data_IF_619993469943
#
_entry.id   IF_619993469943
#
_cell.length_a   1.000
_cell.length_b   1.000
_cell.length_c   1.000
_cell.angle_alpha   90.00
_cell.angle_beta   90.00
_cell.angle_gamma   90.00
#
_symmetry.space_group_name_H-M   'P 1'
#
loop_
_entity.id
_entity.type
_entity.pdbx_description
1 polymer ?
#
# COMPACT_ATOMS: atom_id res chain seq x y z
N UNK A 1 -18.36 -15.08 13.94
CA UNK A 1 -18.74 -15.39 12.58
C UNK A 1 -18.25 -14.37 11.56
N UNK A 2 -16.91 -15.30 11.45
CA UNK A 2 -15.84 -14.29 10.12
C UNK A 2 -16.13 -14.48 9.11
N UNK A 3 -17.07 -13.01 8.43
CA UNK A 3 -17.56 -12.95 7.26
C UNK A 3 -16.29 -13.37 6.21
N UNK A 4 -16.24 -14.14 4.93
CA UNK A 4 -15.34 -14.26 3.91
C UNK A 4 -15.50 -13.28 3.81
N UNK A 5 -13.65 -12.94 3.58
CA UNK A 5 -13.35 -11.97 2.29
C UNK A 5 -13.75 -12.19 0.65
N UNK A 6 -14.56 -11.80 0.25
CA UNK A 6 -15.25 -11.49 -0.82
C UNK A 6 -14.34 -10.99 -2.05
N UNK A 7 -13.21 -10.31 -1.31
CA UNK A 7 -12.32 -9.60 -2.11
C UNK A 7 -11.04 -10.54 -2.65
N UNK A 8 -10.99 -11.32 -3.92
CA UNK A 8 -10.14 -12.04 -4.35
C UNK A 8 -8.23 -11.54 -3.75
N UNK A 9 -8.19 -9.88 -4.03
CA UNK A 9 -7.12 -9.26 -3.48
C UNK A 9 -6.57 -9.40 -1.95
N UNK A 10 -7.81 -8.67 -1.08
CA UNK A 10 -7.48 -9.20 0.27
C UNK A 10 -7.33 -10.41 0.70
N UNK A 11 -7.46 -11.75 -0.06
CA UNK A 11 -7.48 -12.68 0.17
C UNK A 11 -6.46 -13.01 0.23
N UNK A 12 -5.40 -12.96 -1.15
CA UNK A 12 -4.28 -13.06 -1.41
C UNK A 12 -3.45 -12.58 -0.65
N UNK A 13 -3.32 -11.05 -0.16
CA UNK A 13 -2.51 -10.56 1.06
C UNK A 13 -2.99 -11.00 2.15
N UNK A 14 -4.02 -11.88 3.05
CA UNK A 14 -4.06 -12.20 4.14
C UNK A 14 -3.31 -13.47 3.88
N UNK A 15 -3.92 -14.50 2.94
CA UNK A 15 -2.80 -15.85 2.83
C UNK A 15 -1.06 -14.90 2.40
N UNK A 16 -0.86 -14.19 1.64
CA UNK A 16 0.52 -13.88 1.98
C UNK A 16 0.85 -13.51 3.29
N UNK A 17 0.20 -12.65 4.25
CA UNK A 17 0.59 -12.77 5.67
C UNK A 17 0.84 -13.97 6.47
N UNK A 18 -0.37 -14.92 6.37
CA UNK A 18 -0.18 -15.85 7.14
C UNK A 18 1.06 -17.07 7.11
N UNK A 19 1.55 -17.11 6.03
CA UNK A 19 2.28 -17.45 5.16
C UNK A 19 3.77 -17.08 5.64
N UNK A 20 3.76 -15.88 5.72
CA UNK A 20 4.80 -14.87 6.26
C UNK A 20 5.29 -15.05 7.93
N UNK A 21 4.02 -15.22 8.28
CA UNK A 21 4.31 -15.76 9.45
C UNK A 21 4.37 -17.01 10.51
N UNK A 22 4.49 -17.94 9.71
CA UNK A 22 4.36 -19.05 9.46
C UNK A 22 6.27 -19.76 9.10
N UNK A 23 6.77 -19.07 8.20
CA UNK A 23 7.92 -18.95 8.11
C UNK A 23 8.81 -18.37 9.32
N UNK A 24 8.45 -17.14 9.80
CA UNK A 24 8.90 -16.32 11.00
C UNK A 24 8.82 -17.78 12.13
N UNK A 25 7.56 -17.78 12.64
CA UNK A 25 7.40 -19.11 13.63
C UNK A 25 8.55 -20.37 13.60
N UNK A 26 8.33 -20.68 11.87
CA UNK A 26 9.23 -21.93 12.21
C UNK A 26 10.75 -21.41 11.77
N UNK A 27 11.36 -20.58 11.30
CA UNK A 27 12.64 -20.26 12.05
C UNK A 27 12.98 -19.93 14.03
N UNK A 28 11.95 -19.04 14.35
CA UNK A 28 11.55 -18.95 15.43
C UNK A 28 11.74 -20.49 16.06
N UNK A 29 11.51 -21.25 16.33
CA UNK A 29 11.25 -22.32 16.41
C UNK A 29 12.62 -23.24 16.45
N UNK A 30 13.85 -23.10 15.12
CA UNK A 30 14.72 -23.12 15.02
C UNK A 30 15.73 -22.97 15.97
N UNK A 31 15.78 -21.44 16.10
CA UNK A 31 16.62 -20.68 17.38
C UNK A 31 16.24 -20.22 18.49
N UNK A 32 15.15 -21.05 19.06
CA UNK A 32 14.40 -21.00 20.47
C UNK A 32 15.26 -21.91 21.62
N UNK A 33 16.44 -22.66 20.67
CA UNK A 33 16.97 -23.33 21.99
C UNK A 33 18.26 -22.97 21.33
N UNK A 34 18.74 -23.05 22.65
CA UNK A 34 20.82 -22.96 22.46
C UNK A 34 21.22 -24.04 22.13
N UNK A 35 22.49 -23.90 21.10
CA UNK A 35 23.08 -25.09 20.44
C UNK A 35 24.04 -25.92 21.86
N UNK A 36 23.77 -27.08 21.12
CA UNK A 36 24.21 -28.10 21.90
C UNK A 36 25.91 -28.22 22.55
N UNK A 37 26.36 -28.06 24.04
CA UNK A 37 27.52 -27.83 24.23
C UNK A 37 28.87 -28.25 23.76
N UNK A 38 29.70 -28.04 23.86
CA UNK A 38 30.85 -28.72 22.68
C UNK A 38 31.65 -29.41 24.08
N UNK A 39 31.59 -30.26 23.62
CA UNK A 39 32.49 -31.25 24.37
C UNK A 39 33.96 -31.56 24.08
N UNK A 40 34.33 -30.59 24.59
CA UNK A 40 36.29 -30.04 25.04
C UNK A 40 36.73 -31.43 25.20
N UNK A 41 36.51 -32.17 26.40
CA UNK A 41 37.29 -33.05 26.73
C UNK A 41 37.24 -34.32 25.84
N UNK A 42 36.25 -34.78 25.02
CA UNK A 42 36.64 -35.61 23.51
C UNK A 42 37.40 -35.20 23.04
N UNK A 43 37.43 -33.53 22.36
CA UNK A 43 38.88 -33.46 21.96
C UNK A 43 39.88 -33.11 22.29
N UNK A 44 40.03 -33.17 23.37
CA UNK A 44 41.42 -33.14 24.27
C UNK A 44 42.30 -34.66 23.99
N UNK A 45 41.21 -35.72 24.12
CA UNK A 45 41.67 -36.84 23.82
C UNK A 45 42.15 -37.47 22.10
N UNK A 46 41.70 -37.14 21.02
CA UNK A 46 41.64 -37.15 20.05
C UNK A 46 42.90 -35.70 18.97
N UNK A 47 42.89 -35.01 19.79
CA UNK A 47 44.03 -33.74 19.27
C UNK A 47 45.20 -33.92 19.77
N UNK A 48 46.58 -34.25 19.57
CA UNK A 48 47.82 -34.01 19.34
C UNK A 48 48.32 -32.34 20.19
N UNK A 49 47.59 -31.56 20.28
CA UNK A 49 47.73 -30.41 20.98
C UNK A 49 46.55 -29.78 21.56
N UNK A 50 47.26 -30.00 23.07
CA UNK A 50 46.27 -30.09 23.74
C UNK A 50 45.82 -28.44 24.36
N UNK A 51 46.87 -27.83 24.25
CA UNK A 51 47.54 -26.62 24.04
C UNK A 51 46.32 -25.77 23.45
N UNK A 52 46.39 -25.79 22.35
CA UNK A 52 45.26 -25.59 21.33
C UNK A 52 43.75 -25.42 21.52
N UNK A 53 43.35 -26.77 22.45
CA UNK A 53 41.86 -27.07 23.16
C UNK A 53 41.67 -26.27 24.01
N UNK A 54 42.52 -25.91 25.46
CA UNK A 54 42.53 -25.23 26.52
C UNK A 54 42.17 -23.29 25.88
N UNK A 55 43.11 -22.79 25.02
CA UNK A 55 43.03 -21.86 24.30
C UNK A 55 41.43 -21.92 23.53
N UNK A 56 41.08 -22.26 23.03
CA UNK A 56 39.97 -22.46 22.13
C UNK A 56 38.69 -22.16 23.23
N UNK A 57 38.64 -23.43 24.27
CA UNK A 57 37.68 -23.08 25.52
C UNK A 57 38.00 -22.01 26.35
N UNK A 58 38.96 -21.10 26.36
CA UNK A 58 39.01 -19.86 27.25
C UNK A 58 38.16 -18.90 26.52
N UNK A 59 38.50 -18.88 24.90
CA UNK A 59 37.98 -17.95 24.11
C UNK A 59 36.15 -18.00 24.30
N UNK A 60 36.20 -19.68 23.72
CA UNK A 60 34.51 -19.53 23.85
C UNK A 60 34.41 -19.15 25.23
N UNK A 61 34.32 -19.28 26.33
CA UNK A 61 33.70 -19.03 27.42
C UNK A 61 34.04 -17.75 27.39
N UNK A 62 35.14 -16.64 26.64
CA UNK A 62 34.82 -15.39 27.07
C UNK A 62 33.87 -14.89 26.00
N UNK A 63 33.43 -15.35 24.95
CA UNK A 63 32.49 -14.83 24.36
C UNK A 63 30.99 -15.21 25.14
N UNK A 64 30.43 -13.85 25.29
CA UNK A 64 28.84 -13.65 25.77
C UNK A 64 28.70 -12.99 24.64
N UNK A 65 27.05 -13.01 23.77
CA UNK A 65 26.24 -12.79 23.24
C UNK A 65 25.10 -11.90 24.45
N UNK A 66 24.82 -10.98 23.69
CA UNK A 66 23.69 -10.08 24.30
C UNK A 66 22.73 -10.37 24.13
N UNK A 67 21.85 -10.77 25.31
CA UNK A 67 19.96 -10.82 25.19
C UNK A 67 19.38 -10.41 24.66
N UNK A 68 19.14 -10.22 24.00
CA UNK A 68 17.90 -9.42 23.06
C UNK A 68 16.68 -9.52 23.44
N UNK A 69 16.47 -8.27 24.28
CA UNK A 69 15.42 -8.34 24.88
C UNK A 69 13.91 -7.67 23.91
N UNK A 70 12.95 -7.86 23.81
CA UNK A 70 12.04 -7.40 22.76
C UNK A 70 11.63 -6.21 23.11
N UNK A 71 11.62 -5.65 23.96
CA UNK A 71 11.91 -3.88 24.34
C UNK A 71 13.17 -3.44 23.49
N UNK A 72 13.91 -3.92 23.02
CA UNK A 72 15.58 -3.41 22.43
C UNK A 72 15.28 -3.09 21.02
N UNK A 73 14.23 -4.06 20.34
CA UNK A 73 13.93 -4.04 18.85
C UNK A 73 13.26 -2.41 19.02
N UNK A 74 12.34 -2.40 19.53
CA UNK A 74 11.96 -0.49 19.43
C UNK A 74 12.61 0.53 19.43
N UNK A 75 14.26 0.52 19.97
CA UNK A 75 15.22 0.93 20.53
C UNK A 75 16.01 1.44 18.82
N UNK A 76 16.04 2.77 18.26
CA UNK A 76 17.24 3.11 17.54
C UNK A 76 18.58 2.29 17.69
N UNK A 77 19.00 1.03 16.56
CA UNK A 77 20.29 0.95 16.25
C UNK A 77 21.08 1.92 15.91
N UNK A 78 22.28 2.27 16.87
CA UNK A 78 23.37 3.37 17.01
C UNK A 78 24.15 2.67 15.60
N UNK A 79 23.64 3.75 14.21
CA UNK A 79 24.73 3.22 13.23
C UNK A 79 23.91 2.10 11.98
N UNK A 80 23.00 1.83 12.70
CA UNK A 80 21.82 1.03 11.75
C UNK A 80 21.00 2.15 10.52
N UNK A 81 21.16 2.02 9.34
CA UNK A 81 20.11 2.88 8.53
C UNK A 81 19.15 2.73 8.20
N UNK A 82 18.70 1.22 9.51
CA UNK A 82 16.92 1.24 9.82
C UNK A 82 16.09 2.10 10.72
N UNK A 83 15.46 2.61 10.37
CA UNK A 83 14.86 3.68 10.97
C UNK A 83 13.92 2.74 11.72
N UNK A 84 13.49 3.25 13.61
CA UNK A 84 13.12 2.07 14.20
C UNK A 84 11.40 2.55 13.45
N UNK A 85 10.60 1.58 12.49
CA UNK A 85 9.36 2.18 11.68
C UNK A 85 8.65 1.50 12.98
N UNK A 86 7.96 3.09 13.23
CA UNK A 86 6.78 2.75 14.15
C UNK A 86 5.51 2.55 13.23
N UNK A 87 5.72 1.36 13.69
CA UNK A 87 4.39 0.58 12.07
C UNK A 87 3.13 1.51 12.23
N UNK A 88 2.74 1.76 14.39
CA UNK A 88 1.70 2.17 14.80
C UNK A 88 1.54 3.63 13.55
N UNK A 89 2.40 4.39 13.76
CA UNK A 89 2.40 5.63 13.17
C UNK A 89 1.85 5.93 11.58
N UNK A 90 2.88 4.99 11.30
CA UNK A 90 2.76 4.26 9.49
C UNK A 90 1.25 3.74 9.12
N UNK A 91 0.84 2.78 10.23
CA UNK A 91 -0.67 2.79 9.91
C UNK A 91 -1.44 3.32 9.65
N UNK A 92 -1.35 4.04 11.02
CA UNK A 92 -2.21 5.24 11.07
C UNK A 92 -1.99 6.06 9.52
N UNK A 93 -1.12 6.83 9.53
CA UNK A 93 -1.11 7.39 8.37
C UNK A 93 -1.68 6.79 7.20
N UNK A 94 -1.31 5.69 6.51
CA UNK A 94 -2.10 4.88 5.41
C UNK A 94 -3.54 4.98 5.91
N UNK A 95 -4.25 4.31 7.02
CA UNK A 95 -5.59 4.72 7.04
C UNK A 95 -5.91 6.00 6.87
N UNK A 96 -5.19 7.03 7.37
CA UNK A 96 -6.10 8.59 7.19
C UNK A 96 -5.77 8.96 5.48
N UNK A 97 -4.76 8.41 4.70
CA UNK A 97 -4.47 8.66 3.07
C UNK A 97 -5.75 8.00 2.71
N UNK A 98 -6.01 6.98 3.13
CA UNK A 98 -7.23 5.82 2.58
C UNK A 98 -8.22 6.46 2.69
N UNK A 99 -8.58 6.79 4.16
CA UNK A 99 -10.20 7.64 4.12
C UNK A 99 -10.12 8.82 3.50
N UNK A 100 -8.72 9.52 3.23
CA UNK A 100 -9.14 10.78 2.19
C UNK A 100 -9.91 10.62 0.51
N UNK A 101 -8.65 9.46 0.32
CA UNK A 101 -9.11 9.10 -0.95
C UNK A 101 -10.67 8.24 -1.17
N UNK A 102 -11.35 7.41 -0.49
CA UNK A 102 -12.02 7.27 -0.37
C UNK A 102 -12.99 8.35 -0.19
N UNK A 103 -13.21 9.46 0.62
CA UNK A 103 -14.23 10.55 0.24
C UNK A 103 -13.64 11.61 -0.76
N UNK A 104 -12.64 11.30 -1.37
CA UNK A 104 -12.66 11.72 -2.54
C UNK A 104 -13.11 11.54 -4.26
N UNK A 105 -12.97 9.81 -3.70
CA UNK A 105 -13.99 9.19 -4.55
C UNK A 105 -15.69 9.34 -4.48
N UNK A 106 -16.21 9.06 -3.17
CA UNK A 106 -17.48 9.61 -3.26
C UNK A 106 -18.05 10.85 -3.59
N UNK A 107 -17.27 11.76 -3.47
CA UNK A 107 -17.37 13.22 -3.72
C UNK A 107 -17.14 13.51 -5.29
N UNK A 108 -16.82 12.49 -5.90
CA UNK A 108 -16.39 12.68 -7.37
C UNK A 108 -17.55 11.38 -8.10
N UNK A 109 -17.83 10.68 -7.46
CA UNK A 109 -18.76 9.41 -7.69
C UNK A 109 -20.26 10.78 -7.82
N UNK A 110 -20.47 11.63 -6.84
CA UNK A 110 -21.73 12.75 -6.43
C UNK A 110 -21.71 13.74 -8.00
N UNK A 111 -20.47 14.19 -8.04
CA UNK A 111 -19.90 14.87 -9.22
C UNK A 111 -20.18 14.47 -10.79
N UNK A 112 -20.02 13.25 -11.06
CA UNK A 112 -19.88 12.58 -12.07
C UNK A 112 -21.60 12.11 -12.25
N UNK A 113 -22.42 11.85 -11.22
CA UNK A 113 -23.63 11.39 -11.09
C UNK A 113 -24.65 12.70 -11.88
N UNK A 114 -23.94 13.86 -11.04
CA UNK A 114 -25.00 15.22 -11.18
C UNK A 114 -24.18 16.01 -13.17
N UNK A 115 -23.41 15.67 -13.54
CA UNK A 115 -22.92 15.68 -14.44
C UNK A 115 -23.78 14.75 -15.78
N UNK A 116 -23.48 13.54 -15.25
CA UNK A 116 -24.71 12.37 -16.47
C UNK A 116 -25.92 13.29 -16.06
N UNK A 117 -26.63 12.96 -15.60
CA UNK A 117 -27.79 14.09 -15.50
C UNK A 117 -28.14 15.40 -15.93
N UNK A 118 -27.27 16.40 -16.23
CA UNK A 118 -27.42 17.32 -16.95
C UNK A 118 -26.88 16.94 -18.41
N UNK A 119 -25.76 15.98 -18.63
CA UNK A 119 -26.16 15.79 -19.72
C UNK A 119 -27.41 14.68 -20.12
N UNK A 120 -27.89 14.07 -19.68
CA UNK A 120 -29.15 13.33 -20.02
C UNK A 120 -30.30 14.77 -20.59
N UNK A 121 -30.66 15.63 -19.31
CA UNK A 121 -31.60 16.70 -19.22
C UNK A 121 -31.15 17.41 -20.73
N UNK A 122 -29.61 18.11 -20.79
CA UNK A 122 -29.67 18.57 -22.20
C UNK A 122 -29.32 18.18 -23.44
N UNK A 123 -29.50 16.56 -23.89
CA UNK A 123 -29.56 15.42 -24.75
C UNK A 123 -30.22 16.42 -26.12
N UNK A 124 -29.90 17.11 -27.22
CA UNK A 124 -30.91 16.77 -28.20
C UNK A 124 -30.78 15.67 -28.75
N UNK A 125 -32.47 15.32 -29.11
CA UNK A 125 -32.45 13.94 -29.68
C UNK A 125 -33.48 14.20 -30.90
N UNK A 126 -33.77 13.32 -32.04
CA UNK A 126 -34.66 13.33 -33.18
C UNK A 126 -35.73 14.38 -32.71
N UNK A 127 -36.45 14.17 -31.40
CA UNK A 127 -37.73 14.88 -31.01
C UNK A 127 -37.04 16.13 -30.59
N UNK A 128 -36.45 16.62 -30.56
CA UNK A 128 -36.14 18.09 -30.06
C UNK A 128 -36.21 18.98 -30.97
N UNK A 129 -37.21 19.44 -31.01
CA UNK A 129 -37.29 20.81 -31.46
C UNK A 129 -36.78 22.53 -31.70
N UNK A 130 -37.12 23.18 -33.16
CA UNK A 130 -36.21 24.33 -33.53
C UNK A 130 -36.59 25.32 -32.12
N UNK A 131 -37.32 25.42 -31.20
CA UNK A 131 -37.82 26.72 -30.18
C UNK A 131 -37.00 25.88 -29.08
N UNK A 132 -37.00 24.53 -28.97
CA UNK A 132 -36.49 24.05 -27.72
C UNK A 132 -34.80 23.86 -27.85
N UNK A 133 -33.88 24.19 -28.96
CA UNK A 133 -32.99 24.15 -29.94
C UNK A 133 -32.38 25.73 -29.14
N UNK A 134 -33.18 27.18 -29.26
CA UNK A 134 -33.30 28.55 -29.07
C UNK A 134 -33.01 28.78 -27.92
N UNK A 135 -34.01 28.04 -26.88
CA UNK A 135 -34.00 28.27 -25.50
C UNK A 135 -32.91 27.19 -25.16
N UNK A 136 -32.68 26.80 -25.54
CA UNK A 136 -31.29 25.99 -25.10
C UNK A 136 -29.75 26.41 -24.95
N UNK A 137 -30.32 27.31 -26.31
CA UNK A 137 -28.56 27.62 -26.63
C UNK A 137 -29.21 29.13 -27.74
N UNK A 138 -29.36 30.03 -26.65
CA UNK A 138 -30.02 31.18 -27.31
C UNK A 138 -29.15 32.06 -28.00
N UNK A 139 -27.75 31.87 -27.62
CA UNK A 139 -26.46 32.27 -27.95
C UNK A 139 -25.92 31.50 -29.69
N UNK A 140 -26.52 31.00 -29.92
CA UNK A 140 -26.42 30.28 -31.38
C UNK A 140 -27.81 31.08 -32.23
N UNK A 141 -28.71 31.23 -31.76
CA UNK A 141 -29.97 31.97 -32.06
C UNK A 141 -29.64 33.11 -32.36
N UNK A 142 -28.88 34.06 -31.64
CA UNK A 142 -28.40 35.32 -31.59
C UNK A 142 -27.28 35.06 -33.07
N UNK A 143 -26.03 34.35 -33.07
CA UNK A 143 -25.59 34.13 -34.07
C UNK A 143 -25.81 34.21 -35.77
N UNK A 144 -26.85 33.41 -35.68
CA UNK A 144 -27.34 32.88 -36.86
C UNK A 144 -28.28 34.05 -37.45
N UNK A 145 -29.39 34.82 -36.53
CA UNK A 145 -29.51 36.17 -36.91
C UNK A 145 -28.63 36.93 -37.79
N UNK A 146 -28.09 37.32 -36.65
CA UNK A 146 -26.75 37.96 -37.03
C UNK A 146 -26.31 37.90 -38.60
N UNK A 147 -25.56 36.45 -38.93
CA UNK A 147 -25.55 35.77 -40.21
C UNK A 147 -26.13 35.82 -41.23
N UNK A 148 -27.33 36.00 -40.86
CA UNK A 148 -28.50 36.19 -41.76
C UNK A 148 -28.97 38.15 -42.34
N UNK A 149 -28.59 38.62 -41.38
CA UNK A 149 -28.56 40.42 -41.60
C UNK A 149 -27.49 40.48 -42.44
N UNK A 150 -26.45 39.69 -42.21
CA UNK A 150 -24.55 40.20 -42.47
C UNK A 150 -24.77 39.22 -43.88
N UNK A 151 -25.46 38.37 -44.14
CA UNK A 151 -25.84 37.76 -46.02
C UNK A 151 -24.33 36.94 -45.69
N UNK A 152 -24.38 36.33 -44.47
CA UNK A 152 -22.79 35.36 -43.86
C UNK A 152 -22.95 33.91 -44.52
N UNK A 153 -23.05 33.34 -45.49
CA UNK A 153 -23.93 31.90 -45.42
C UNK A 153 -22.77 30.88 -45.77
N UNK A 154 -21.80 31.84 -45.54
CA UNK A 154 -20.44 30.32 -45.43
C UNK A 154 -19.88 30.38 -44.63
N UNK A 155 -19.94 31.41 -43.72
CA UNK A 155 -18.73 32.00 -42.75
C UNK A 155 -18.49 30.27 -42.05
N UNK A 156 -18.69 29.72 -41.63
CA UNK A 156 -18.34 28.33 -40.88
C UNK A 156 -18.07 27.02 -41.66
N UNK A 157 -17.90 27.64 -43.51
CA UNK A 157 -17.85 26.07 -44.23
C UNK A 157 -16.12 26.32 -44.58
N UNK A 158 -15.68 27.45 -44.14
CA UNK A 158 -13.62 27.60 -44.25
C UNK A 158 -12.75 26.79 -43.09
#
# INVERSE_FOLDING_TARGET
MYTKLSDPQARAALEGLQNVHAKIQTEAREYVKEPEPIDFEHYRSILKNKDLVDAIEQNYNTIKFPVITPQQLDEPVEGSEIQPINEKEMLQEMFSELDGQLEDSKTRITELKEFIRLMEDTRTTLDTTMPEMTAMYPEIHEEIDEEIANMEWDKDLS
#
